data_IF_713532205597
#
_entry.id   IF_713532205597
#
_cell.length_a   1.000
_cell.length_b   1.000
_cell.length_c   1.000
_cell.angle_alpha   90.00
_cell.angle_beta   90.00
_cell.angle_gamma   90.00
#
_symmetry.space_group_name_H-M   'P 1'
#
loop_
_entity.id
_entity.type
_entity.pdbx_description
1 polymer ?
#
# COMPACT_ATOMS: atom_id res chain seq x y z
N UNK A 1 8.99 11.03 1.34
CA UNK A 1 9.76 9.68 1.69
C UNK A 1 9.15 8.14 2.12
N UNK A 2 8.15 7.91 2.62
CA UNK A 2 7.14 6.72 2.97
C UNK A 2 6.43 6.82 1.69
N UNK A 3 6.15 7.06 0.54
CA UNK A 3 5.73 7.05 -1.07
C UNK A 3 6.69 5.92 -1.85
N UNK A 4 8.55 7.09 -1.96
CA UNK A 4 9.21 5.86 -2.28
C UNK A 4 9.68 4.66 -1.84
N UNK A 5 9.35 4.42 -0.74
CA UNK A 5 9.61 3.08 -0.16
C UNK A 5 8.43 2.24 0.05
N UNK A 6 6.91 3.04 -0.51
CA UNK A 6 5.86 2.33 -0.64
C UNK A 6 6.16 1.33 -2.42
N UNK A 7 6.73 2.48 -3.04
CA UNK A 7 7.28 1.88 -4.40
C UNK A 7 8.51 1.00 -4.71
N UNK A 8 9.20 0.94 -3.86
CA UNK A 8 10.44 0.07 -3.44
C UNK A 8 9.83 -1.44 -2.83
N UNK A 9 8.56 -1.23 -2.50
CA UNK A 9 8.05 -2.35 -2.06
C UNK A 9 6.57 -3.26 -3.15
N UNK A 10 6.76 -1.85 -4.47
CA UNK A 10 5.52 -2.17 -4.68
C UNK A 10 6.40 -3.18 -6.34
N UNK A 11 5.82 -4.49 -6.78
CA UNK A 11 5.69 -5.40 -7.72
C UNK A 11 5.33 -4.53 -9.27
N UNK A 12 6.02 -5.15 -10.27
CA UNK A 12 5.43 -4.15 -11.68
C UNK A 12 4.12 -4.71 -11.51
N UNK A 13 2.87 -3.90 -12.06
CA UNK A 13 1.62 -3.97 -12.44
C UNK A 13 0.95 -3.42 -10.66
N UNK A 14 1.50 -2.76 -9.59
CA UNK A 14 0.73 -3.10 -8.41
C UNK A 14 1.12 -1.61 -7.87
N UNK A 15 -0.10 -1.29 -7.02
CA UNK A 15 -0.09 0.39 -6.75
C UNK A 15 -0.75 -0.08 -5.12
N UNK A 16 0.98 0.46 -4.44
CA UNK A 16 1.01 0.28 -2.78
C UNK A 16 0.72 1.35 -2.64
N UNK A 17 -0.53 1.42 -1.93
CA UNK A 17 -0.99 2.57 -0.99
C UNK A 17 -1.03 2.48 0.28
N UNK A 18 -0.97 3.25 0.74
CA UNK A 18 -0.95 3.57 2.58
C UNK A 18 -2.76 3.42 3.10
N UNK A 19 -2.83 3.20 4.24
CA UNK A 19 -4.30 2.91 4.83
C UNK A 19 -5.08 4.40 5.12
N UNK A 20 -4.28 5.57 5.43
CA UNK A 20 -4.81 6.46 5.28
C UNK A 20 -4.85 7.20 3.73
N UNK A 21 -4.57 6.79 2.59
CA UNK A 21 -4.86 6.86 1.27
C UNK A 21 -5.84 6.04 1.08
N UNK A 22 -6.34 4.74 1.30
CA UNK A 22 -7.10 3.61 0.76
C UNK A 22 -8.37 3.91 1.71
N UNK A 23 -8.11 4.52 2.75
CA UNK A 23 -9.40 5.06 3.29
C UNK A 23 -10.24 6.34 2.51
N UNK A 24 -9.66 6.81 1.30
CA UNK A 24 -10.43 7.96 0.70
C UNK A 24 -10.93 7.51 -0.70
N UNK A 25 -10.27 5.85 -0.97
CA UNK A 25 -10.58 5.80 -2.14
C UNK A 25 -11.27 3.67 -2.30
N UNK A 26 -11.18 3.65 -0.75
CA UNK A 26 -11.86 2.46 -0.79
C UNK A 26 -13.15 1.89 -1.42
N UNK A 27 -14.01 3.12 -1.32
CA UNK A 27 -15.17 2.88 -2.29
C UNK A 27 -15.00 2.86 -3.68
N UNK A 28 -13.98 3.07 -4.45
CA UNK A 28 -13.69 2.66 -5.99
C UNK A 28 -12.90 1.27 -5.66
N UNK A 29 -12.35 1.02 -4.86
CA UNK A 29 -11.71 -0.38 -4.88
C UNK A 29 -11.89 -0.86 -3.48
N UNK A 30 -13.28 -1.50 -3.82
CA UNK A 30 -13.71 -2.28 -2.16
C UNK A 30 -12.49 -4.09 -1.99
N UNK A 31 -13.03 -4.16 -1.14
CA UNK A 31 -12.00 -5.20 -0.35
C UNK A 31 -10.71 -6.12 -0.81
N UNK A 32 -9.76 -4.68 -0.95
CA UNK A 32 -8.54 -4.91 -1.24
C UNK A 32 -7.82 -5.34 0.05
N UNK A 33 -7.35 -6.21 0.96
CA UNK A 33 -6.35 -6.41 1.60
C UNK A 33 -5.89 -5.48 1.99
N UNK A 34 -5.63 -5.92 3.45
CA UNK A 34 -4.42 -4.88 4.28
C UNK A 34 -3.35 -6.00 4.39
N UNK A 35 -1.92 -5.03 4.35
CA UNK A 35 -0.92 -5.93 4.59
C UNK A 35 -0.15 -4.90 5.31
N UNK A 36 0.80 -5.38 6.32
CA UNK A 36 1.91 -4.75 7.04
C UNK A 36 2.97 -4.90 6.49
N UNK A 37 3.62 -3.77 6.12
CA UNK A 37 5.13 -3.74 5.78
C UNK A 37 5.57 -3.03 7.16
N UNK A 38 7.15 -3.76 6.74
CA UNK A 38 8.19 -3.02 7.89
C UNK A 38 9.10 -1.62 6.90
N UNK A 39 8.72 -0.82 7.30
CA UNK A 39 9.29 0.62 6.77
C UNK A 39 10.76 1.04 7.01
N UNK A 40 11.95 0.80 7.08
CA UNK A 40 12.96 1.38 7.66
C UNK A 40 13.10 2.33 8.32
N UNK A 41 13.71 2.78 9.79
CA UNK A 41 12.99 4.00 10.28
C UNK A 41 12.14 3.96 10.94
N UNK A 42 10.82 3.50 10.76
CA UNK A 42 9.87 3.34 11.51
C UNK A 42 9.85 2.05 12.24
N UNK A 43 9.73 1.98 13.32
CA UNK A 43 9.59 0.91 14.56
C UNK A 43 8.44 -0.25 14.41
N UNK A 44 7.24 0.61 13.85
CA UNK A 44 6.38 -0.15 14.19
C UNK A 44 5.92 -0.59 12.29
N UNK A 45 5.38 -1.60 12.37
CA UNK A 45 4.24 -2.28 11.19
C UNK A 45 4.07 -0.97 10.65
N UNK A 46 4.11 -0.80 9.33
CA UNK A 46 3.19 0.13 8.74
C UNK A 46 2.07 -0.54 7.62
N UNK A 47 0.69 -0.48 7.51
CA UNK A 47 -0.39 -0.74 7.18
C UNK A 47 -0.46 -0.74 5.88
N UNK A 48 -0.52 -1.04 4.47
CA UNK A 48 -0.59 -0.78 3.38
C UNK A 48 -1.85 -1.90 2.23
N UNK A 49 -2.10 -0.91 1.08
CA UNK A 49 -2.75 -1.78 0.60
C UNK A 49 -2.44 -2.02 -0.59
N UNK A 50 -2.51 -2.99 -1.98
CA UNK A 50 -1.93 -3.28 -2.51
C UNK A 50 -3.15 -3.91 -3.81
N UNK A 51 -3.39 -2.82 -4.42
CA UNK A 51 -4.00 -2.65 -6.21
C UNK A 51 -3.39 -3.38 -7.43
N UNK A 52 -3.33 -4.10 -7.49
CA UNK A 52 -2.95 -4.92 -8.87
C UNK A 52 -3.78 -4.08 -9.71
N UNK A 53 -3.36 -4.05 -11.25
CA UNK A 53 -3.52 -3.31 -12.35
C UNK A 53 -3.80 -4.30 -13.05
N UNK A 54 -2.40 -5.91 -13.09
CA UNK A 54 -3.13 -6.55 -14.14
C UNK A 54 -4.39 -7.15 -14.06
N UNK A 55 -5.09 -7.50 -15.05
CA UNK A 55 -6.24 -8.58 -15.38
C UNK A 55 -5.66 -9.60 -16.00
#
# INVERSE_FOLDING_TARGET
NTAARLQSHAKAGEVVVSESVYSHIASEYPGVPREDVELRGKADSFGVHVISLAE
#
